data_IF_334053840543
#
_entry.id   IF_334053840543
#
_cell.length_a   1.000
_cell.length_b   1.000
_cell.length_c   1.000
_cell.angle_alpha   90.00
_cell.angle_beta   90.00
_cell.angle_gamma   90.00
#
_symmetry.space_group_name_H-M   'P 1'
#
loop_
_entity.id
_entity.type
_entity.pdbx_description
1 polymer ?
#
# COMPACT_ATOMS: atom_id res chain seq x y z
N UNK A 1 -2.10 12.63 -11.04
CA UNK A 1 -1.52 11.37 -11.01
C UNK A 1 -1.92 11.31 -9.44
N UNK A 2 -2.49 9.66 -9.40
CA UNK A 2 -2.45 9.43 -7.52
C UNK A 2 -1.75 8.30 -7.80
N UNK A 3 -1.38 7.40 -8.39
CA UNK A 3 -0.64 6.11 -8.79
C UNK A 3 0.32 6.26 -9.90
N UNK A 4 1.79 5.78 -9.27
CA UNK A 4 2.55 5.54 -10.22
C UNK A 4 3.51 3.92 -9.64
N UNK A 5 3.51 3.56 -10.67
CA UNK A 5 4.21 2.15 -10.27
C UNK A 5 4.76 0.95 -11.45
N UNK A 6 5.37 0.17 -10.74
CA UNK A 6 5.63 -0.77 -12.07
C UNK A 6 5.62 -2.54 -11.21
N UNK A 7 4.95 -3.48 -12.10
CA UNK A 7 5.12 -4.63 -11.53
C UNK A 7 5.18 -5.47 -12.41
N UNK A 8 7.03 -6.14 -12.63
CA UNK A 8 6.86 -7.68 -13.05
C UNK A 8 7.34 -8.30 -12.16
N UNK A 9 6.50 -9.47 -11.97
CA UNK A 9 7.04 -10.59 -10.72
C UNK A 9 8.24 -11.64 -11.31
N UNK A 10 8.84 -11.46 -10.49
CA UNK A 10 9.73 -11.93 -9.86
C UNK A 10 11.04 -11.23 -10.37
N UNK A 11 10.81 -9.84 -10.77
CA UNK A 11 11.64 -8.99 -10.90
C UNK A 11 11.42 -7.74 -10.57
N UNK A 12 10.23 -6.89 -10.31
CA UNK A 12 10.66 -5.67 -9.40
C UNK A 12 8.78 -5.31 -9.50
N UNK A 13 8.49 -5.10 -7.88
CA UNK A 13 7.24 -4.48 -7.96
C UNK A 13 7.07 -3.89 -6.61
N UNK A 14 6.81 -2.43 -7.09
CA UNK A 14 6.34 -1.33 -6.18
C UNK A 14 4.97 -0.28 -7.03
N UNK A 15 4.14 0.73 -6.14
CA UNK A 15 3.10 1.21 -6.09
C UNK A 15 3.64 2.45 -5.27
N UNK A 16 3.92 3.82 -6.14
CA UNK A 16 3.92 5.26 -5.10
C UNK A 16 2.39 5.64 -5.03
N UNK A 17 1.73 5.80 -4.41
CA UNK A 17 0.64 6.55 -3.70
C UNK A 17 1.23 8.32 -3.15
N UNK A 18 0.46 9.03 -4.18
CA UNK A 18 1.04 10.10 -3.94
C UNK A 18 -0.10 10.88 -2.86
N UNK A 19 -1.62 10.57 -2.47
CA UNK A 19 -1.72 11.26 -1.29
C UNK A 19 -1.26 11.15 0.14
N UNK A 20 -0.95 10.31 0.22
CA UNK A 20 -0.12 10.12 1.55
C UNK A 20 2.06 9.90 1.20
N UNK A 21 1.56 10.72 0.17
CA UNK A 21 3.83 10.21 -0.33
C UNK A 21 4.07 8.50 0.04
N UNK A 22 3.45 7.64 -0.22
CA UNK A 22 3.58 6.22 0.26
C UNK A 22 3.73 5.44 -1.28
N UNK A 23 5.22 4.66 -0.78
CA UNK A 23 5.52 3.40 -1.76
C UNK A 23 5.30 2.14 -0.63
N UNK A 24 4.48 1.44 -1.60
CA UNK A 24 4.35 0.13 -1.87
C UNK A 24 4.99 -1.02 -2.36
N UNK A 25 5.89 -1.27 -1.76
CA UNK A 25 6.87 -2.56 -1.62
C UNK A 25 7.91 -1.53 -2.58
N UNK A 26 9.13 -2.05 -2.69
CA UNK A 26 10.43 -1.22 -3.65
C UNK A 26 11.25 -2.04 -4.32
N UNK A 27 10.93 -2.50 -5.14
CA UNK A 27 11.44 -3.49 -5.94
C UNK A 27 12.41 -2.70 -6.95
N UNK A 28 13.41 -3.29 -7.18
CA UNK A 28 14.79 -2.76 -8.34
C UNK A 28 14.48 -1.98 -9.35
N UNK A 29 15.01 -0.82 -9.45
CA UNK A 29 14.66 0.04 -10.87
C UNK A 29 13.78 1.01 -10.47
N UNK A 30 13.31 1.52 -9.29
CA UNK A 30 12.35 2.00 -8.97
C UNK A 30 13.08 4.03 -9.00
N UNK A 31 14.36 4.52 -8.76
CA UNK A 31 15.35 5.17 -9.17
C UNK A 31 14.34 5.68 -10.57
N UNK A 32 14.86 4.98 -11.41
CA UNK A 32 15.31 5.57 -12.69
C UNK A 32 13.73 5.86 -13.17
N UNK A 33 12.92 5.41 -12.39
CA UNK A 33 11.06 5.44 -12.85
C UNK A 33 10.90 6.60 -12.46
N UNK A 34 10.93 7.16 -10.68
CA UNK A 34 10.24 8.11 -10.07
C UNK A 34 11.08 9.33 -10.23
N UNK A 35 12.76 8.71 -10.23
CA UNK A 35 13.56 10.25 -10.16
C UNK A 35 13.29 11.58 -8.88
N UNK A 36 13.30 12.47 -9.59
CA UNK A 36 12.77 13.26 -8.17
C UNK A 36 11.78 13.31 -7.36
N UNK A 37 10.66 12.38 -7.67
CA UNK A 37 9.83 12.58 -6.83
C UNK A 37 9.58 11.14 -5.67
N UNK A 38 11.40 10.43 -6.09
CA UNK A 38 11.86 9.73 -4.67
C UNK A 38 11.57 11.05 -3.48
N UNK A 39 12.38 12.02 -3.85
CA UNK A 39 12.41 12.37 -2.54
C UNK A 39 11.20 13.08 -1.63
N UNK A 40 10.18 13.04 -2.23
CA UNK A 40 8.52 12.94 -1.46
C UNK A 40 8.39 12.24 -0.65
N UNK A 41 8.55 10.79 -1.08
CA UNK A 41 8.49 9.72 -0.51
C UNK A 41 8.82 9.71 1.35
N UNK A 42 7.41 9.91 1.77
CA UNK A 42 7.65 9.69 3.21
C UNK A 42 7.34 8.48 4.14
N UNK A 43 6.92 7.51 3.01
CA UNK A 43 6.67 6.26 4.22
C UNK A 43 7.05 5.29 3.16
N UNK A 44 7.51 3.82 3.31
CA UNK A 44 7.55 3.05 2.32
C UNK A 44 7.26 1.93 3.31
N UNK A 45 6.07 1.13 2.74
CA UNK A 45 5.74 -0.01 3.04
C UNK A 45 6.01 -1.05 2.41
N UNK A 46 7.03 -2.56 3.06
CA UNK A 46 7.40 -3.28 2.80
C UNK A 46 5.94 -5.06 3.04
N UNK A 47 5.59 -5.56 1.90
CA UNK A 47 4.62 -6.50 2.30
C UNK A 47 5.46 -7.85 2.72
N UNK A 48 6.65 -8.21 2.40
CA UNK A 48 7.20 -9.46 2.57
C UNK A 48 8.89 -9.52 2.18
N UNK A 49 9.85 -10.40 2.78
CA UNK A 49 10.69 -10.87 1.73
C UNK A 49 11.58 -11.35 0.85
N UNK A 50 10.45 -11.40 -0.23
CA UNK A 50 11.02 -11.51 -1.48
C UNK A 50 11.66 -10.59 -2.18
N UNK A 51 13.24 -10.96 -2.88
CA UNK A 51 13.95 -9.73 -3.31
C UNK A 51 13.49 -8.90 -4.30
N UNK A 52 12.58 -8.66 -4.86
CA UNK A 52 11.75 -8.24 -6.30
C UNK A 52 10.69 -7.28 -5.50
N UNK A 53 10.61 -7.28 -3.97
CA UNK A 53 9.81 -6.03 -3.32
C UNK A 53 10.54 -5.54 -2.43
N UNK A 54 11.54 -5.38 -2.42
CA UNK A 54 12.70 -4.60 -1.58
C UNK A 54 13.92 -4.43 -2.19
N UNK A 55 14.56 -4.79 -2.97
CA UNK A 55 15.78 -4.56 -3.39
C UNK A 55 16.17 -3.23 -3.54
N UNK A 56 15.16 -2.61 -4.28
CA UNK A 56 15.30 -0.70 -4.38
C UNK A 56 15.01 0.33 -3.33
N UNK A 57 15.34 -0.23 -1.81
CA UNK A 57 15.29 0.47 -0.84
C UNK A 57 16.52 1.23 -0.80
N UNK A 58 17.54 0.38 -0.99
CA UNK A 58 19.25 0.99 -0.93
C UNK A 58 19.43 2.38 -1.50
N UNK A 59 18.81 1.96 -3.31
CA UNK A 59 18.78 3.22 -4.41
C UNK A 59 18.24 4.34 -3.52
N UNK A 60 16.77 3.97 -3.37
CA UNK A 60 15.92 5.26 -2.70
C UNK A 60 16.17 6.26 -1.16
N UNK A 61 17.07 5.40 -0.68
CA UNK A 61 18.11 6.02 0.25
C UNK A 61 19.13 7.00 -0.08
N UNK A 62 19.69 6.01 -0.75
CA UNK A 62 21.00 6.55 -2.13
C UNK A 62 20.53 8.55 -2.51
N UNK A 63 19.51 8.55 -3.39
CA UNK A 63 18.72 9.71 -4.00
C UNK A 63 18.46 10.36 -2.67
N UNK A 64 17.79 10.35 -1.40
CA UNK A 64 17.48 11.38 -1.00
C UNK A 64 18.50 11.24 0.18
N UNK A 65 19.66 10.50 0.09
CA UNK A 65 20.74 11.48 0.77
C UNK A 65 21.33 12.25 -0.03
N UNK A 66 21.39 11.87 -1.40
CA UNK A 66 22.04 12.85 -2.27
C UNK A 66 21.58 14.31 -2.34
N UNK A 67 20.02 13.84 -2.43
CA UNK A 67 19.03 15.16 -2.39
C UNK A 67 20.07 16.45 -1.50
N UNK A 68 19.27 15.49 0.02
CA UNK A 68 19.85 16.19 1.49
C UNK A 68 21.17 16.74 1.27
N UNK A 69 22.50 16.10 0.99
CA UNK A 69 23.91 16.92 0.90
C UNK A 69 23.79 17.86 -0.12
N UNK A 70 22.91 17.69 -1.40
CA UNK A 70 22.99 18.84 -1.99
C UNK A 70 21.97 20.41 -1.65
N UNK A 71 20.94 20.29 -0.61
CA UNK A 71 19.96 20.86 -0.46
C UNK A 71 19.93 21.07 1.02
N UNK A 72 20.32 20.44 1.57
CA UNK A 72 20.49 20.38 3.23
C UNK A 72 18.82 19.96 3.71
N UNK A 73 18.01 19.63 2.69
CA UNK A 73 16.64 19.47 2.88
C UNK A 73 16.29 17.97 3.03
N UNK A 74 15.91 17.51 3.80
CA UNK A 74 15.58 16.21 4.11
C UNK A 74 14.06 16.00 4.73
N UNK A 75 12.76 15.00 3.81
CA UNK A 75 12.10 14.93 4.93
C UNK A 75 11.90 13.63 6.02
N UNK A 76 11.67 13.62 6.83
CA UNK A 76 10.83 12.57 7.55
C UNK A 76 10.50 11.15 6.63
N UNK A 77 11.79 9.74 6.87
CA UNK A 77 11.11 8.86 6.29
C UNK A 77 10.76 7.40 7.30
N UNK A 78 9.59 7.14 6.88
CA UNK A 78 9.18 5.61 7.95
C UNK A 78 8.81 4.98 7.12
N UNK A 79 9.72 3.71 7.45
CA UNK A 79 9.78 2.06 6.47
C UNK A 79 9.51 1.14 7.85
N UNK A 80 7.91 0.53 7.05
CA UNK A 80 7.16 -0.27 7.55
C UNK A 80 7.58 -1.62 7.05
N UNK A 81 7.96 -2.75 8.02
CA UNK A 81 8.64 -3.88 7.51
C UNK A 81 8.29 -4.76 8.24
N UNK A 82 7.91 -6.24 7.74
CA UNK A 82 7.90 -7.92 8.68
C UNK A 82 8.45 -7.83 9.60
N UNK A 83 8.57 -7.84 10.75
CA UNK A 83 9.11 -8.57 11.81
C UNK A 83 9.46 -10.36 11.93
N UNK A 84 10.75 -10.50 11.59
CA UNK A 84 10.72 -12.09 11.64
C UNK A 84 11.09 -12.61 10.56
N UNK A 85 11.50 -11.74 9.28
CA UNK A 85 11.93 -12.38 7.86
C UNK A 85 13.04 -12.30 7.98
N UNK A 86 14.05 -13.12 7.81
CA UNK A 86 15.20 -13.22 8.10
C UNK A 86 15.94 -12.65 7.37
N UNK A 87 15.38 -12.71 5.66
CA UNK A 87 16.13 -12.19 4.69
C UNK A 87 15.99 -10.50 4.47
N UNK A 88 15.61 -10.21 4.67
CA UNK A 88 14.70 -8.54 4.78
C UNK A 88 15.29 -8.03 5.47
N UNK A 89 15.34 -8.43 7.26
CA UNK A 89 16.33 -7.81 8.60
C UNK A 89 17.95 -7.92 7.69
N UNK A 90 18.33 -9.07 7.80
CA UNK A 90 19.61 -8.76 6.82
C UNK A 90 20.03 -7.47 6.05
N UNK A 91 19.11 -7.81 4.91
CA UNK A 91 19.10 -6.81 3.85
C UNK A 91 19.15 -5.34 4.63
N UNK A 92 18.28 -5.15 5.80
CA UNK A 92 17.63 -3.66 6.64
C UNK A 92 19.53 -3.64 7.38
N UNK A 93 19.82 -4.64 8.14
CA UNK A 93 20.73 -4.65 9.31
C UNK A 93 21.76 -3.83 8.03
N UNK A 94 22.28 -4.91 6.77
CA UNK A 94 23.48 -4.11 6.25
C UNK A 94 22.97 -2.81 5.51
N UNK A 95 21.97 -2.34 5.42
CA UNK A 95 21.58 -1.10 4.60
C UNK A 95 22.07 -0.03 5.94
N UNK A 96 21.57 -0.02 7.54
CA UNK A 96 21.72 1.07 8.68
C UNK A 96 23.18 0.94 9.00
N UNK A 97 23.84 -0.41 8.97
CA UNK A 97 25.50 -0.05 8.99
C UNK A 97 26.06 0.10 8.23
N UNK A 98 26.15 0.14 6.61
CA UNK A 98 26.26 0.83 5.16
C UNK A 98 26.66 2.10 5.37
N UNK A 99 25.42 2.35 6.09
CA UNK A 99 25.29 4.16 5.55
C UNK A 99 25.31 4.89 6.87
N UNK A 100 26.14 3.90 8.25
CA UNK A 100 25.61 4.76 9.40
C UNK A 100 24.95 4.94 10.40
N UNK A 101 23.47 4.69 9.83
CA UNK A 101 21.71 4.94 10.00
C UNK A 101 21.65 4.43 11.23
N UNK A 102 22.20 3.62 11.96
CA UNK A 102 22.35 3.41 13.26
C UNK A 102 22.17 4.29 14.44
N UNK A 103 21.49 4.82 15.11
CA UNK A 103 21.24 5.57 16.33
C UNK A 103 21.55 7.13 16.33
N UNK A 104 22.36 7.38 15.38
CA UNK A 104 22.66 9.06 15.47
C UNK A 104 23.14 9.52 14.20
N UNK A 105 22.83 9.32 12.53
CA UNK A 105 22.70 10.36 11.52
C UNK A 105 22.01 11.60 11.85
N UNK A 106 22.76 12.53 12.67
CA UNK A 106 22.35 13.63 13.34
C UNK A 106 21.27 14.57 12.20
N UNK A 107 21.05 14.38 11.21
CA UNK A 107 21.00 15.31 10.38
C UNK A 107 19.69 14.65 8.87
N UNK A 108 19.36 13.42 9.55
CA UNK A 108 17.64 13.21 9.02
C UNK A 108 17.67 11.85 9.95
N UNK A 109 16.15 11.83 9.60
CA UNK A 109 15.18 10.81 10.70
C UNK A 109 15.00 9.69 9.52
N UNK A 110 15.35 8.35 10.27
CA UNK A 110 14.67 7.16 9.52
C UNK A 110 13.95 6.54 10.80
N UNK A 111 12.87 6.34 10.45
CA UNK A 111 12.00 5.84 11.37
C UNK A 111 11.98 3.98 10.77
N UNK A 112 12.70 3.46 11.02
CA UNK A 112 12.57 1.88 10.94
C UNK A 112 11.66 0.62 11.94
N UNK A 113 10.36 0.30 11.35
CA UNK A 113 9.37 0.10 11.94
C UNK A 113 9.13 -1.02 11.44
N UNK A 114 9.03 -1.96 12.46
CA UNK A 114 9.29 -3.64 12.76
C UNK A 114 7.61 -3.81 12.73
N UNK A 115 6.69 -4.41 11.70
CA UNK A 115 5.41 -4.59 11.98
C UNK A 115 5.01 -6.03 12.51
N UNK A 116 3.92 -6.43 12.83
CA UNK A 116 3.46 -7.61 13.11
C UNK A 116 2.32 -7.74 13.08
N UNK A 117 1.33 -8.62 12.61
CA UNK A 117 0.40 -8.60 12.10
C UNK A 117 -0.82 -8.28 13.19
N UNK A 118 -2.20 -7.63 13.05
CA UNK A 118 -3.07 -7.78 13.80
C UNK A 118 -2.65 -6.66 14.87
N UNK A 119 -1.60 -5.54 14.35
CA UNK A 119 -1.35 -4.54 15.00
C UNK A 119 -2.04 -2.99 14.64
N UNK A 120 -1.96 -2.10 15.10
CA UNK A 120 -1.69 -0.78 14.53
C UNK A 120 -0.98 0.17 14.83
N UNK A 121 -0.03 0.93 13.53
CA UNK A 121 0.88 2.03 13.89
C UNK A 121 0.49 3.06 13.25
N UNK A 122 1.28 4.13 13.94
CA UNK A 122 1.11 5.56 13.51
C UNK A 122 1.47 5.48 11.98
N UNK A 123 0.67 6.23 10.81
CA UNK A 123 1.07 6.59 9.69
C UNK A 123 1.56 8.05 9.40
N UNK A 124 0.48 8.95 9.28
CA UNK A 124 0.35 10.28 9.44
C UNK A 124 -0.26 11.30 10.13
N UNK A 125 0.27 11.66 11.13
CA UNK A 125 -0.18 12.80 12.19
C UNK A 125 -1.04 13.56 11.97
N UNK A 126 -0.60 14.27 10.88
CA UNK A 126 -0.98 15.33 10.19
C UNK A 126 -2.38 15.16 9.06
N UNK A 127 -2.66 14.32 8.63
CA UNK A 127 -3.70 13.77 8.26
C UNK A 127 -4.65 12.81 9.10
N UNK A 128 -4.42 12.82 10.24
CA UNK A 128 -4.47 11.94 11.17
C UNK A 128 -5.14 10.47 10.96
N UNK A 129 -4.13 9.37 10.47
CA UNK A 129 -4.27 8.22 9.40
C UNK A 129 -3.14 7.25 10.66
N UNK A 130 -3.53 6.28 10.92
CA UNK A 130 -3.30 4.82 10.94
C UNK A 130 -2.80 3.79 10.44
N UNK A 131 -1.57 2.99 10.03
CA UNK A 131 -1.69 1.65 9.49
C UNK A 131 -2.16 0.57 10.73
N UNK A 132 -2.95 -0.30 9.79
CA UNK A 132 -3.91 -1.60 10.18
C UNK A 132 -3.04 -2.42 9.48
N UNK A 133 -2.41 -3.64 10.40
CA UNK A 133 -1.59 -4.61 9.61
C UNK A 133 -2.64 -6.07 9.91
N UNK A 134 -2.62 -6.91 8.97
CA UNK A 134 -2.87 -8.21 9.07
C UNK A 134 -2.20 -8.77 8.30
N UNK A 135 -2.29 -10.36 8.72
CA UNK A 135 -1.61 -11.55 8.31
C UNK A 135 -2.49 -11.90 6.81
N UNK A 136 -1.21 -12.42 6.07
CA UNK A 136 -1.37 -12.74 4.92
C UNK A 136 -1.09 -14.33 4.31
N UNK A 137 -1.36 -14.98 4.05
CA UNK A 137 -0.99 -16.32 3.49
C UNK A 137 -0.37 -16.30 2.27
N UNK A 138 0.75 -16.95 2.02
CA UNK A 138 1.62 -16.53 0.98
C UNK A 138 3.01 -17.96 0.72
N UNK A 139 4.33 -17.44 1.07
CA UNK A 139 5.13 -19.01 1.44
C UNK A 139 5.25 -19.12 2.25
N UNK A 140 5.86 -20.13 2.88
CA UNK A 140 6.46 -20.79 4.30
C UNK A 140 6.92 -20.08 4.87
N UNK A 141 8.43 -20.15 4.10
CA UNK A 141 9.70 -19.09 4.70
C UNK A 141 9.65 -17.74 4.68
N UNK A 142 8.46 -16.80 4.04
CA UNK A 142 8.40 -15.68 4.32
C UNK A 142 7.57 -14.83 5.39
N UNK A 143 7.47 -13.82 5.99
CA UNK A 143 6.23 -13.56 6.71
C UNK A 143 5.19 -12.34 5.89
N UNK A 144 4.52 -12.50 5.91
CA UNK A 144 3.66 -11.67 4.26
C UNK A 144 2.84 -10.86 5.35
N UNK A 145 2.96 -9.94 5.16
CA UNK A 145 1.69 -8.88 5.79
C UNK A 145 0.97 -8.04 4.75
N UNK A 146 -0.47 -7.97 4.92
CA UNK A 146 -1.30 -7.08 4.38
C UNK A 146 -1.46 -5.33 5.60
N UNK A 147 -1.76 -4.49 5.16
CA UNK A 147 -1.83 -3.11 5.20
C UNK A 147 -3.30 -2.50 5.04
N UNK A 148 -4.00 -2.39 6.06
CA UNK A 148 -4.98 -1.15 5.58
C UNK A 148 -4.18 0.34 6.25
N UNK A 149 -4.77 1.37 5.10
CA UNK A 149 -4.42 2.74 5.63
C UNK A 149 -6.07 3.13 6.05
N UNK A 150 -6.43 3.80 7.23
CA UNK A 150 -7.05 4.20 8.29
C UNK A 150 -7.06 5.72 8.26
N UNK A 151 -8.08 6.34 7.46
CA UNK A 151 -8.57 7.84 7.91
C UNK A 151 -9.29 7.71 9.15
N UNK A 152 -9.16 8.91 10.16
CA UNK A 152 -9.84 9.07 11.49
C UNK A 152 -10.49 9.98 10.76
N UNK A 153 -11.51 10.13 10.56
CA UNK A 153 -12.70 11.60 10.01
C UNK A 153 -13.70 11.76 11.46
N UNK A 154 -13.43 13.32 11.15
CA UNK A 154 -14.50 13.99 12.64
C UNK A 154 -15.32 14.21 12.12
N UNK A 155 -16.54 13.28 12.32
CA UNK A 155 -17.94 14.01 11.62
C UNK A 155 -19.17 14.53 12.39
N UNK A 156 -19.64 15.79 12.01
CA UNK A 156 -21.04 16.42 12.71
C UNK A 156 -22.17 14.72 12.95
N UNK A 157 -22.91 14.65 14.20
CA UNK A 157 -23.74 13.72 14.29
C UNK A 157 -24.60 14.07 13.66
N UNK A 158 -25.71 13.00 12.89
CA UNK A 158 -27.02 13.74 12.51
C UNK A 158 -27.67 14.29 12.61
N UNK A 159 -27.53 14.39 13.94
CA UNK A 159 -28.66 15.93 14.37
C UNK A 159 -28.64 16.44 14.29
N UNK A 160 -27.20 17.08 13.92
CA UNK A 160 -26.64 18.62 13.89
C UNK A 160 -26.34 18.26 12.02
N UNK A 161 -26.38 17.31 11.17
CA UNK A 161 -26.02 18.05 9.80
C UNK A 161 -26.88 19.12 9.19
N UNK A 162 -28.12 19.13 9.80
CA UNK A 162 -29.05 19.97 8.90
C UNK A 162 -28.61 21.94 9.51
N UNK A 163 -27.81 21.63 11.04
CA UNK A 163 -27.20 22.93 11.20
C UNK A 163 -26.39 23.48 10.13
N UNK A 164 -26.68 25.50 10.22
CA UNK A 164 -25.90 26.22 9.43
C UNK A 164 -24.56 26.12 10.24
N UNK A 165 -23.18 25.87 9.82
CA UNK A 165 -21.78 25.81 9.59
C UNK A 165 -21.70 26.87 10.76
N UNK A 166 -21.88 28.31 10.55
CA UNK A 166 -22.09 29.44 12.00
C UNK A 166 -22.53 29.17 13.28
N UNK A 167 -23.23 28.27 13.40
CA UNK A 167 -23.93 27.73 14.60
C UNK A 167 -22.89 26.34 14.88
N UNK A 168 -22.16 25.65 14.38
CA UNK A 168 -21.84 24.64 14.76
C UNK A 168 -20.90 24.98 15.86
N UNK A 169 -20.24 26.16 15.48
CA UNK A 169 -18.95 26.21 16.39
C UNK A 169 -19.36 26.98 17.93
N UNK A 170 -20.88 27.44 18.07
CA UNK A 170 -21.63 27.90 18.89
C UNK A 170 -21.83 26.65 19.59
N UNK A 171 -22.57 25.91 19.34
CA UNK A 171 -22.78 24.44 19.44
C UNK A 171 -21.75 23.84 20.50
N UNK A 172 -20.88 23.46 19.43
CA UNK A 172 -19.64 23.18 20.64
C UNK A 172 -18.56 23.97 21.44
N UNK A 173 -19.11 24.98 21.56
CA UNK A 173 -18.66 25.46 22.65
C UNK A 173 -19.38 25.87 23.89
N UNK A 174 -21.21 25.41 23.61
CA UNK A 174 -21.75 25.20 24.53
C UNK A 174 -22.19 23.81 25.21
N UNK A 175 -21.75 22.71 24.19
CA UNK A 175 -22.45 21.07 24.60
C UNK A 175 -21.07 20.19 24.72
N UNK A 176 -19.83 20.95 24.01
CA UNK A 176 -18.61 20.07 23.96
C UNK A 176 -18.56 19.36 22.32
N UNK A 177 -16.96 19.17 22.13
CA UNK A 177 -16.92 18.79 20.90
C UNK A 177 -17.60 16.98 20.70
N UNK A 178 -17.65 16.30 21.66
CA UNK A 178 -18.09 14.89 21.79
C UNK A 178 -19.15 14.95 21.88
N UNK A 179 -20.38 15.39 22.21
CA UNK A 179 -21.74 16.14 22.18
C UNK A 179 -21.96 15.99 20.83
N UNK A 180 -21.32 16.64 19.70
CA UNK A 180 -21.54 17.38 18.37
C UNK A 180 -20.91 16.56 17.00
N UNK A 181 -19.83 16.20 17.85
CA UNK A 181 -19.11 15.83 16.56
C UNK A 181 -18.36 13.79 17.09
N UNK A 182 -18.73 12.61 16.38
CA UNK A 182 -18.63 11.68 16.12
C UNK A 182 -17.11 11.18 15.00
N UNK A 183 -16.45 10.56 15.85
CA UNK A 183 -15.35 9.86 15.15
C UNK A 183 -15.54 8.73 14.32
N UNK A 184 -15.37 8.68 13.27
CA UNK A 184 -15.20 7.47 12.16
C UNK A 184 -14.00 7.08 11.54
N UNK A 185 -13.68 5.61 11.46
CA UNK A 185 -12.50 5.52 11.25
C UNK A 185 -12.94 4.86 10.00
N UNK A 186 -12.54 5.28 8.32
CA UNK A 186 -12.58 4.79 7.29
C UNK A 186 -11.28 3.94 6.61
N UNK A 187 -11.48 2.68 6.09
CA UNK A 187 -10.66 2.26 5.82
C UNK A 187 -10.53 3.20 4.17
N UNK A 188 -9.31 3.77 3.53
CA UNK A 188 -9.21 4.41 2.45
C UNK A 188 -8.29 3.47 1.12
N UNK A 189 -7.98 2.91 1.95
CA UNK A 189 -6.64 2.05 0.51
C UNK A 189 -6.13 0.48 1.60
N UNK A 190 -6.28 -0.54 1.29
CA UNK A 190 -5.92 -1.99 1.32
C UNK A 190 -4.87 -2.26 0.36
N UNK A 191 -3.87 -2.86 0.67
CA UNK A 191 -2.72 -3.49 0.15
C UNK A 191 -2.17 -4.65 0.39
N UNK A 192 -2.64 -5.85 -0.39
CA UNK A 192 -2.49 -6.97 0.18
C UNK A 192 -1.47 -7.54 -0.38
N UNK A 193 0.00 -7.13 -0.98
CA UNK A 193 0.94 -8.27 -1.50
C UNK A 193 1.18 -8.66 -2.05
N UNK A 194 1.40 -9.91 -2.27
CA UNK A 194 1.71 -11.41 -3.24
C UNK A 194 0.73 -12.17 -2.08
N UNK A 195 -0.38 -12.07 -2.03
CA UNK A 195 -1.31 -13.46 -1.10
C UNK A 195 -1.84 -14.36 -1.93
N UNK A 196 -2.21 -15.48 -1.24
CA UNK A 196 -3.55 -16.55 -1.16
C UNK A 196 -4.31 -16.16 -0.39
N UNK A 197 -5.46 -16.49 -0.82
CA UNK A 197 -7.25 -16.19 0.29
C UNK A 197 -6.57 -15.23 1.14
N UNK A 198 -6.36 -13.76 0.97
CA UNK A 198 -6.47 -12.84 1.35
C UNK A 198 -7.57 -13.03 2.34
N UNK A 199 -7.41 -12.43 3.64
CA UNK A 199 -8.73 -12.09 4.74
C UNK A 199 -9.38 -11.35 4.83
N UNK A 200 -10.91 -11.79 3.87
CA UNK A 200 -11.28 -10.40 3.14
C UNK A 200 -11.88 -9.84 4.44
N UNK A 201 -12.33 -9.98 5.72
CA UNK A 201 -12.93 -10.01 6.68
C UNK A 201 -11.90 -8.64 7.70
N UNK A 202 -10.83 -8.21 7.38
CA UNK A 202 -9.83 -7.49 7.62
C UNK A 202 -10.09 -6.18 6.85
N UNK A 203 -10.30 -6.00 5.75
CA UNK A 203 -10.78 -4.95 5.03
C UNK A 203 -11.71 -5.15 4.08
N UNK A 204 -13.24 -5.30 4.92
CA UNK A 204 -14.58 -4.78 4.06
C UNK A 204 -14.67 -3.21 4.32
N UNK A 205 -15.28 -2.74 3.05
CA UNK A 205 -15.69 -1.21 2.75
C UNK A 205 -14.51 -0.67 2.74
N UNK A 206 -13.29 -1.20 1.78
CA UNK A 206 -12.05 -0.58 1.39
C UNK A 206 -12.28 0.61 0.31
N UNK A 207 -12.03 1.35 0.42
CA UNK A 207 -12.39 2.46 -0.68
C UNK A 207 -11.34 1.84 -2.15
N UNK A 208 -10.08 1.68 -1.58
CA UNK A 208 -8.94 0.86 -3.03
C UNK A 208 -8.40 -0.37 -2.50
N UNK A 209 -8.58 -1.43 -3.13
CA UNK A 209 -7.94 -2.32 -3.21
C UNK A 209 -6.65 -2.88 -4.01
N UNK A 210 -5.45 -2.90 -3.34
CA UNK A 210 -4.57 -3.01 -4.32
C UNK A 210 -4.23 -4.75 -4.01
N UNK A 211 -4.34 -5.41 -4.92
CA UNK A 211 -4.52 -6.99 -5.15
C UNK A 211 -3.62 -7.80 -6.25
N UNK A 212 -2.68 -8.88 -6.03
CA UNK A 212 -2.28 -9.60 -7.02
C UNK A 212 -3.22 -10.15 -8.09
N UNK A 213 -2.90 -10.52 -9.17
CA UNK A 213 -3.56 -11.25 -9.96
C UNK A 213 -2.16 -12.16 -10.67
N UNK A 214 -1.78 -12.68 -10.06
CA UNK A 214 -0.52 -13.39 -10.40
C UNK A 214 -1.01 -14.29 -11.80
N UNK A 215 -1.70 -15.21 -11.23
CA UNK A 215 -2.31 -15.99 -12.31
C UNK A 215 -3.79 -15.57 -13.42
N UNK A 216 -3.71 -15.36 -14.64
CA UNK A 216 -5.21 -15.33 -15.49
C UNK A 216 -6.36 -15.94 -15.34
N UNK A 217 -5.64 -17.58 -15.23
CA UNK A 217 -6.58 -18.61 -14.89
C UNK A 217 -6.03 -19.51 -13.73
N UNK A 218 -7.20 -20.13 -13.08
CA UNK A 218 -7.17 -21.15 -12.27
C UNK A 218 -6.21 -22.62 -12.90
N UNK A 219 -6.39 -22.63 -13.84
CA UNK A 219 -5.45 -23.94 -14.80
C UNK A 219 -3.62 -23.52 -15.03
N UNK A 220 -3.80 -22.82 -14.93
CA UNK A 220 -1.98 -21.50 -15.09
C UNK A 220 -1.68 -21.62 -14.10
N UNK A 221 -1.91 -21.92 -12.64
CA UNK A 221 -1.84 -22.05 -11.60
C UNK A 221 -0.39 -23.28 -10.91
N UNK A 222 0.58 -22.80 -11.36
CA UNK A 222 1.09 -23.35 -10.46
C UNK A 222 1.75 -23.82 -8.64
N UNK A 223 0.91 -24.88 -7.98
CA UNK A 223 1.18 -24.76 -6.31
C UNK A 223 -0.22 -23.62 -6.00
N UNK A 224 -0.07 -23.63 -4.89
CA UNK A 224 -0.45 -22.62 -4.38
C UNK A 224 0.17 -21.41 -3.59
N UNK A 225 0.46 -20.55 -4.23
CA UNK A 225 1.42 -19.21 -3.74
C UNK A 225 1.33 -17.86 -4.25
N UNK A 226 0.11 -17.85 -5.13
CA UNK A 226 -0.41 -16.34 -5.72
C UNK A 226 -1.95 -16.63 -6.06
N UNK A 227 -2.73 -16.01 -5.91
CA UNK A 227 -3.78 -15.43 -6.49
C UNK A 227 -4.32 -15.70 -8.28
N UNK A 228 -5.28 -15.91 -8.46
CA UNK A 228 -5.76 -15.64 -9.74
C UNK A 228 -6.56 -14.61 -10.09
N UNK A 229 -6.77 -14.38 -11.66
CA UNK A 229 -7.63 -13.55 -11.69
C UNK A 229 -9.03 -13.08 -11.01
N UNK A 230 -9.54 -14.55 -10.94
CA UNK A 230 -11.05 -14.47 -10.98
C UNK A 230 -10.98 -14.70 -8.92
N UNK A 231 -10.16 -14.95 -8.24
CA UNK A 231 -9.78 -14.63 -6.90
C UNK A 231 -9.65 -13.42 -6.78
N UNK A 232 -9.09 -12.60 -7.51
CA UNK A 232 -9.08 -11.36 -7.05
C UNK A 232 -10.32 -10.74 -6.90
N UNK A 233 -10.90 -10.60 -8.13
CA UNK A 233 -11.92 -10.25 -8.32
C UNK A 233 -13.22 -10.51 -7.40
N UNK A 234 -13.36 -12.25 -7.08
CA UNK A 234 -14.29 -12.20 -5.86
C UNK A 234 -14.03 -11.80 -4.51
N UNK A 235 -12.53 -11.41 -4.26
CA UNK A 235 -12.56 -10.56 -2.95
C UNK A 235 -12.52 -9.12 -2.58
N UNK A 236 -11.96 -8.55 -4.42
CA UNK A 236 -13.18 -7.48 -4.13
C UNK A 236 -14.17 -7.22 -4.21
N UNK A 237 -15.31 -7.72 -4.73
CA UNK A 237 -17.00 -7.70 -4.55
C UNK A 237 -16.88 -8.14 -3.31
N UNK A 238 -16.82 -9.31 -2.17
CA UNK A 238 -17.00 -9.54 -1.24
C UNK A 238 -16.31 -8.34 -0.52
N UNK A 239 -14.92 -7.67 -0.48
CA UNK A 239 -15.07 -6.30 0.74
C UNK A 239 -15.55 -5.59 0.03
N UNK A 240 -16.47 -5.36 -0.42
CA UNK A 240 -16.96 -4.41 -1.14
C UNK A 240 -16.40 -3.19 -1.48
N UNK A 241 -15.36 -3.00 -2.27
CA UNK A 241 -14.24 -2.16 -2.50
C UNK A 241 -14.66 -1.13 -3.59
N UNK A 242 -14.32 0.26 -4.06
CA UNK A 242 -15.01 0.71 -4.87
C UNK A 242 -13.77 1.23 -5.90
N UNK A 243 -12.60 0.50 -5.86
CA UNK A 243 -11.76 0.63 -6.89
C UNK A 243 -10.35 -0.22 -6.72
N UNK A 244 -10.49 -1.69 -7.76
CA UNK A 244 -9.39 -2.76 -7.72
C UNK A 244 -8.12 -2.22 -8.71
N UNK A 245 -7.22 -2.62 -7.79
CA UNK A 245 -6.08 -1.85 -8.69
C UNK A 245 -5.04 -3.74 -8.46
N UNK A 246 -5.18 -4.12 -10.17
CA UNK A 246 -4.52 -5.30 -10.33
C UNK A 246 -3.23 -5.12 -10.15
N UNK A 247 -1.91 -6.28 -10.07
CA UNK A 247 -0.68 -6.05 -9.72
C UNK A 247 0.11 -7.49 -9.58
N UNK A 248 1.23 -7.72 -10.30
CA UNK A 248 2.11 -8.82 -9.99
C UNK A 248 1.86 -9.89 -11.13
N UNK A 249 0.94 -9.40 -12.00
CA UNK A 249 0.48 -10.57 -13.27
C UNK A 249 2.07 -11.23 -14.20
N UNK A 250 1.78 -12.45 -14.36
CA UNK A 250 3.17 -13.12 -14.64
C UNK A 250 3.01 -13.01 -15.94
N UNK A 251 4.45 -12.59 -16.10
CA UNK A 251 4.85 -12.30 -17.70
C UNK A 251 4.96 -13.42 -18.52
N UNK A 252 4.77 -14.32 -17.97
CA UNK A 252 3.94 -15.05 -19.09
C UNK A 252 2.83 -14.92 -20.44
N UNK A 253 1.82 -14.03 -20.11
CA UNK A 253 0.99 -13.57 -20.84
C UNK A 253 0.90 -12.27 -20.96
N UNK A 254 0.86 -12.25 -22.48
CA UNK A 254 0.61 -11.42 -23.28
C UNK A 254 -0.07 -10.26 -23.45
N UNK A 255 -0.11 -8.99 -23.22
CA UNK A 255 -0.76 -7.62 -23.03
C UNK A 255 -2.09 -7.58 -23.35
N UNK A 256 -2.45 -8.40 -24.87
CA UNK A 256 -3.69 -8.59 -25.48
C UNK A 256 -4.85 -9.32 -24.64
N UNK A 257 -3.97 -10.51 -24.36
CA UNK A 257 -4.69 -11.85 -23.29
C UNK A 257 -4.99 -11.72 -22.08
N UNK A 258 -3.73 -10.34 -21.12
CA UNK A 258 -4.58 -9.85 -20.24
C UNK A 258 -5.64 -8.96 -20.07
N UNK A 259 -5.78 -7.94 -20.87
CA UNK A 259 -6.76 -6.98 -21.23
C UNK A 259 -8.03 -7.92 -21.51
N UNK A 260 -8.06 -8.90 -22.30
CA UNK A 260 -8.97 -9.70 -22.67
C UNK A 260 -9.89 -10.34 -21.25
N UNK A 261 -8.56 -11.26 -20.59
CA UNK A 261 -9.38 -11.67 -19.38
C UNK A 261 -10.12 -10.63 -18.09
N UNK A 262 -8.92 -9.76 -18.00
CA UNK A 262 -9.89 -8.47 -17.44
C UNK A 262 -11.11 -7.77 -17.81
N UNK A 263 -11.31 -7.76 -19.07
CA UNK A 263 -12.32 -7.32 -20.01
C UNK A 263 -13.58 -7.78 -19.46
N UNK A 264 -13.16 -9.31 -19.49
CA UNK A 264 -14.26 -10.77 -19.44
C UNK A 264 -14.77 -10.45 -17.72
N UNK A 265 -13.87 -10.31 -16.61
CA UNK A 265 -14.00 -10.38 -15.38
C UNK A 265 -14.82 -8.96 -15.08
N UNK A 266 -14.64 -8.12 -16.07
CA UNK A 266 -14.88 -6.59 -15.55
C UNK A 266 -16.97 -7.07 -15.70
N UNK A 267 -17.01 -7.70 -16.98
CA UNK A 267 -17.97 -7.55 -17.89
C UNK A 267 -19.11 -8.61 -16.39
N UNK A 268 -18.43 -9.83 -15.91
CA UNK A 268 -19.06 -10.23 -15.11
C UNK A 268 -19.36 -10.52 -14.27
N UNK A 269 -18.82 -9.21 -13.81
CA UNK A 269 -18.95 -8.73 -11.84
C UNK A 269 -19.56 -7.26 -11.94
N UNK A 270 -20.25 -7.11 -13.30
CA UNK A 270 -20.56 -5.45 -13.46
C UNK A 270 -21.53 -5.50 -12.59
N UNK A 271 -22.78 -6.11 -12.39
CA UNK A 271 -23.44 -6.32 -11.46
C UNK A 271 -22.84 -6.13 -9.85
N UNK A 272 -22.29 -6.55 -9.57
CA UNK A 272 -21.83 -7.17 -8.55
C UNK A 272 -21.02 -5.89 -7.34
N UNK A 273 -21.20 -4.78 -7.91
CA UNK A 273 -20.72 -3.76 -7.27
C UNK A 273 -19.14 -3.14 -7.57
N UNK A 274 -17.86 -3.72 -8.13
CA UNK A 274 -16.82 -3.07 -8.36
C UNK A 274 -16.60 -2.51 -9.89
N UNK A 275 -16.68 -0.55 -9.02
CA UNK A 275 -17.05 0.12 -9.97
C UNK A 275 -15.98 0.23 -11.20
N UNK A 276 -14.42 0.40 -10.56
CA UNK A 276 -13.19 0.54 -11.35
C UNK A 276 -12.03 -0.26 -10.60
N UNK A 277 -11.45 -0.84 -12.04
CA UNK A 277 -10.28 -1.91 -12.35
C UNK A 277 -9.69 -1.11 -13.33
N UNK A 278 -8.42 -1.10 -12.30
CA UNK A 278 -7.02 -0.97 -13.01
C UNK A 278 -6.01 -1.99 -12.79
N UNK A 279 -5.39 -1.98 -13.88
CA UNK A 279 -4.44 -3.28 -13.78
C UNK A 279 -2.61 -2.30 -14.07
N UNK A 280 -1.61 -3.14 -13.63
CA UNK A 280 -0.28 -3.06 -14.09
C UNK A 280 0.03 -3.98 -14.48
N UNK A 281 0.64 -3.86 -16.47
CA UNK A 281 1.05 -4.65 -17.52
C UNK A 281 2.26 -4.86 -16.79
N UNK A 282 2.96 -5.72 -17.13
CA UNK A 282 4.12 -6.51 -16.96
C UNK A 282 5.23 -5.80 -17.50
N UNK A 283 6.03 -5.30 -16.93
CA UNK A 283 7.34 -4.40 -17.71
C UNK A 283 6.91 -3.57 -18.30
N UNK A 284 5.63 -2.50 -18.05
CA UNK A 284 4.97 -1.12 -18.47
C UNK A 284 5.09 -0.39 -16.93
N UNK A 285 5.02 0.97 -17.21
CA UNK A 285 5.10 2.13 -16.64
C UNK A 285 3.85 2.04 -15.96
N UNK A 286 2.89 2.15 -14.69
CA UNK A 286 1.54 2.38 -14.72
C UNK A 286 1.45 3.71 -14.04
N UNK A 287 0.67 4.51 -14.61
CA UNK A 287 0.51 6.09 -14.18
C UNK A 287 -1.40 6.37 -14.12
N UNK A 288 -1.53 6.82 -13.35
CA UNK A 288 -3.34 6.96 -12.96
C UNK A 288 -3.76 8.33 -12.08
#
# INVERSE_FOLDING_TARGET
MIFKGYSKAKYSNWLYYSPYHTLFDAGEGINTILEEKIVAINNIIISHGHTDHYTGLINILMTKFGHYYSTGEFNDLSIYYPKNDAALMAYIGYIRNFYNLGDGGKEFKINWVEVEPGRTYEFNTKLDTYLETFAIEHTKDVVSIGYNIIERRRKLKPEYCSVPPENIKKLIDEKGRDAVIYIEDKRTLTYCGDSVNAPVEKFINTDILIHEATFLKTDDRFGQLHSTLEEAFDIAVKANTKRLILMHISTRYKYDEIKTEINKMIERYSTAGVIKVDFIVPGKIFEV
#
